data_IF_540890189884
#
_entry.id   IF_540890189884
#
_cell.length_a   1.000
_cell.length_b   1.000
_cell.length_c   1.000
_cell.angle_alpha   90.00
_cell.angle_beta   90.00
_cell.angle_gamma   90.00
#
_symmetry.space_group_name_H-M   'P 1'
#
loop_
_entity.id
_entity.type
_entity.pdbx_description
1 polymer ?
#
# COMPACT_ATOMS: atom_id res chain seq x y z
N UNK A 1 45.24 3.71 74.64
CA UNK A 1 45.99 4.51 75.21
C UNK A 1 45.90 6.28 74.58
N UNK A 2 45.35 7.21 74.75
CA UNK A 2 45.38 8.63 74.81
C UNK A 2 45.28 9.22 73.20
N UNK A 3 44.29 9.64 72.62
CA UNK A 3 44.08 10.73 72.05
C UNK A 3 44.40 11.77 73.15
N UNK A 4 44.67 13.67 72.33
CA UNK A 4 43.96 13.74 71.85
C UNK A 4 45.23 14.99 70.77
N UNK A 5 44.71 16.09 69.36
CA UNK A 5 43.99 17.48 69.77
C UNK A 5 44.08 17.95 68.25
N UNK A 6 43.40 18.12 67.76
CA UNK A 6 42.95 18.86 66.95
C UNK A 6 43.30 20.86 67.41
N UNK A 7 43.78 21.80 66.75
CA UNK A 7 42.71 22.53 65.70
C UNK A 7 42.41 23.35 64.84
N UNK A 8 41.52 23.47 64.02
CA UNK A 8 41.14 24.15 62.83
C UNK A 8 41.87 25.66 62.62
N UNK A 9 42.59 25.99 61.55
CA UNK A 9 42.15 27.23 60.50
C UNK A 9 41.18 27.10 59.08
N UNK A 10 39.95 27.87 59.25
CA UNK A 10 39.38 28.28 57.76
C UNK A 10 39.77 29.35 57.43
N UNK A 11 39.36 29.18 56.15
CA UNK A 11 38.62 30.72 55.02
C UNK A 11 39.89 29.98 53.47
N UNK A 12 39.28 30.15 52.32
CA UNK A 12 37.53 30.72 52.04
C UNK A 12 37.88 29.91 50.46
N UNK A 13 36.64 29.78 50.23
CA UNK A 13 35.67 29.59 48.77
C UNK A 13 37.04 28.80 47.36
N UNK A 14 36.70 28.06 47.39
CA UNK A 14 36.03 27.69 45.63
C UNK A 14 35.06 26.96 45.56
N UNK A 15 33.67 27.46 45.21
CA UNK A 15 32.76 26.19 44.49
C UNK A 15 32.94 26.32 43.27
N UNK A 16 33.54 24.83 43.05
CA UNK A 16 33.61 24.11 41.90
C UNK A 16 31.94 23.58 42.03
N UNK A 17 30.37 24.14 41.19
CA UNK A 17 29.46 23.06 41.30
C UNK A 17 29.91 21.90 40.37
N UNK A 18 30.04 21.09 40.53
CA UNK A 18 30.10 19.58 39.58
C UNK A 18 28.69 19.31 39.13
N UNK A 19 28.51 20.10 38.28
CA UNK A 19 27.00 19.78 37.59
C UNK A 19 27.66 18.59 36.94
N UNK A 20 26.53 17.54 37.36
CA UNK A 20 26.39 16.27 36.79
C UNK A 20 25.52 16.45 35.73
N UNK A 21 26.48 16.32 34.41
CA UNK A 21 26.19 16.51 33.34
C UNK A 21 25.12 14.89 32.73
N UNK A 22 24.10 14.66 33.65
CA UNK A 22 22.66 13.53 33.14
C UNK A 22 22.88 13.83 31.85
N UNK A 23 23.22 13.44 30.62
CA UNK A 23 23.01 13.02 29.35
C UNK A 23 21.49 12.53 29.44
N UNK A 24 20.21 13.07 28.81
CA UNK A 24 19.15 12.32 28.45
C UNK A 24 19.51 11.37 27.50
N UNK A 25 19.49 10.24 27.67
CA UNK A 25 19.04 9.21 26.55
C UNK A 25 18.25 9.74 26.00
N UNK A 26 17.96 9.80 24.78
CA UNK A 26 17.36 10.14 23.58
C UNK A 26 16.60 8.66 23.57
N UNK A 27 15.36 8.12 24.18
CA UNK A 27 14.30 7.91 23.92
C UNK A 27 13.70 8.15 22.63
N UNK A 28 14.06 7.39 21.92
CA UNK A 28 13.68 7.35 20.22
C UNK A 28 12.03 7.75 20.68
N UNK A 29 11.39 8.97 20.19
CA UNK A 29 10.14 8.73 20.45
C UNK A 29 9.40 8.39 19.13
N UNK A 30 9.86 7.39 18.84
CA UNK A 30 9.31 6.90 17.35
C UNK A 30 8.06 5.87 17.76
N UNK A 31 7.21 6.02 19.08
CA UNK A 31 6.17 5.67 19.55
C UNK A 31 5.34 6.56 19.93
N UNK A 32 5.63 7.66 20.03
CA UNK A 32 4.53 8.88 20.22
C UNK A 32 3.97 9.38 18.87
N UNK A 33 4.22 8.96 17.85
CA UNK A 33 4.13 9.69 16.84
C UNK A 33 3.09 9.09 15.70
N UNK A 34 2.03 8.32 16.57
CA UNK A 34 0.76 7.67 15.52
C UNK A 34 -0.20 8.11 16.22
N UNK A 35 -0.42 8.73 17.21
CA UNK A 35 -2.06 9.27 17.62
C UNK A 35 -1.66 10.98 17.73
N UNK A 36 -1.28 11.57 16.77
CA UNK A 36 -1.82 12.91 16.68
C UNK A 36 -2.20 13.12 14.49
N UNK A 37 -3.14 12.42 14.28
CA UNK A 37 -3.16 12.68 13.00
C UNK A 37 -3.94 14.57 13.40
N UNK A 38 -2.81 15.40 13.44
CA UNK A 38 -3.36 16.99 13.19
C UNK A 38 -3.40 17.31 11.81
N UNK A 39 -4.19 18.23 11.19
CA UNK A 39 -3.86 18.40 10.26
C UNK A 39 -2.98 18.88 9.43
N UNK A 40 -2.55 17.76 9.21
CA UNK A 40 -0.71 18.16 8.60
C UNK A 40 -0.22 18.51 7.49
N UNK A 41 -1.38 19.26 6.82
CA UNK A 41 -1.27 19.92 5.16
C UNK A 41 0.11 20.47 4.92
N UNK A 42 0.86 19.83 4.15
CA UNK A 42 2.17 20.21 3.95
C UNK A 42 1.98 21.28 2.78
N UNK A 43 2.49 22.33 2.28
CA UNK A 43 2.66 23.51 1.34
C UNK A 43 3.60 22.93 0.12
N UNK A 44 3.07 23.00 -1.11
CA UNK A 44 3.97 22.61 -1.97
C UNK A 44 5.78 22.93 -1.85
N UNK A 45 5.88 23.91 -1.40
CA UNK A 45 7.48 23.77 -1.18
C UNK A 45 8.31 23.05 -0.42
N UNK A 46 7.11 22.56 1.02
CA UNK A 46 7.75 21.94 1.98
C UNK A 46 7.50 20.88 1.58
N UNK A 47 6.79 20.17 0.90
CA UNK A 47 6.72 18.88 0.02
C UNK A 47 8.15 18.83 -0.82
N UNK A 48 8.49 19.54 -1.91
CA UNK A 48 9.08 19.13 -3.00
C UNK A 48 10.57 19.88 -1.87
N UNK A 49 11.01 20.70 -1.10
CA UNK A 49 11.84 20.59 0.09
C UNK A 49 12.31 19.03 0.50
N UNK A 50 11.53 18.50 1.10
CA UNK A 50 11.29 17.15 1.72
C UNK A 50 11.79 16.26 0.77
N UNK A 51 11.37 15.97 -0.69
CA UNK A 51 11.88 14.69 -1.56
C UNK A 51 13.16 15.54 -2.41
N UNK A 52 13.63 16.40 -2.43
CA UNK A 52 15.15 16.68 -2.76
C UNK A 52 15.96 16.45 -1.53
N UNK A 53 15.62 16.79 -0.48
CA UNK A 53 16.81 16.31 0.82
C UNK A 53 17.07 14.79 1.03
N UNK A 54 15.12 14.57 0.82
CA UNK A 54 15.17 12.63 1.25
C UNK A 54 15.86 11.74 -0.09
N UNK A 55 16.07 12.09 -1.23
CA UNK A 55 15.97 11.59 -2.29
C UNK A 55 17.44 11.36 -2.69
N UNK A 56 18.16 12.59 -1.88
CA UNK A 56 19.83 12.78 -2.52
C UNK A 56 20.17 11.89 -1.48
N UNK A 57 19.98 11.65 -0.21
CA UNK A 57 20.64 10.76 0.41
C UNK A 57 20.65 9.17 0.53
N UNK A 58 21.11 8.16 0.86
CA UNK A 58 20.99 7.36 0.99
C UNK A 58 19.84 6.46 2.55
N UNK A 59 19.86 5.72 2.21
CA UNK A 59 18.75 5.71 3.28
C UNK A 59 19.97 4.45 4.29
N UNK A 60 19.37 5.10 5.54
CA UNK A 60 20.55 4.09 6.64
C UNK A 60 20.74 2.46 6.53
N UNK A 61 19.83 1.91 6.42
CA UNK A 61 20.01 0.40 6.13
C UNK A 61 21.20 0.44 4.28
N UNK A 62 20.87 1.44 3.60
CA UNK A 62 22.25 1.56 2.37
C UNK A 62 23.08 0.82 2.42
N UNK A 63 23.95 1.27 3.72
CA UNK A 63 25.17 0.74 3.49
C UNK A 63 25.82 -0.75 4.09
N UNK A 64 24.59 -1.36 5.04
CA UNK A 64 24.78 -2.89 6.06
C UNK A 64 23.83 -3.17 4.80
N UNK A 65 23.35 -3.31 3.67
CA UNK A 65 22.61 -4.10 2.81
C UNK A 65 23.62 -4.66 1.99
N UNK A 66 23.51 -6.28 1.52
CA UNK A 66 24.59 -7.20 0.63
C UNK A 66 23.83 -6.30 -0.93
N UNK A 67 25.14 -6.48 -1.98
CA UNK A 67 24.44 -6.39 -3.41
C UNK A 67 24.48 -7.74 -3.76
N UNK A 68 23.64 -8.54 -3.55
CA UNK A 68 23.36 -9.63 -4.19
C UNK A 68 22.59 -9.85 -5.23
N UNK A 69 23.30 -10.13 -6.34
CA UNK A 69 22.53 -10.76 -7.90
C UNK A 69 23.57 -11.71 -8.78
N UNK A 70 23.13 -12.29 -9.51
CA UNK A 70 23.33 -12.68 -10.42
C UNK A 70 24.18 -12.28 -11.26
N UNK A 71 25.69 -12.75 -11.14
CA UNK A 71 26.60 -12.10 -11.91
C UNK A 71 26.60 -12.60 -13.57
N UNK A 72 25.62 -13.29 -14.24
CA UNK A 72 25.04 -13.52 -15.48
C UNK A 72 24.40 -12.45 -16.13
N UNK A 73 23.31 -11.43 -14.88
CA UNK A 73 22.51 -10.65 -15.41
C UNK A 73 22.90 -9.55 -16.30
N UNK A 74 22.64 -9.05 -17.38
CA UNK A 74 23.06 -8.01 -18.50
C UNK A 74 22.79 -6.75 -18.25
N UNK A 75 23.97 -5.98 -17.78
CA UNK A 75 23.70 -5.00 -16.66
C UNK A 75 23.46 -3.51 -17.46
N UNK A 76 23.62 -4.01 -19.19
CA UNK A 76 23.30 -2.53 -19.76
C UNK A 76 21.67 -2.81 -19.65
N UNK A 77 20.88 -3.60 -19.48
CA UNK A 77 19.45 -3.85 -19.35
C UNK A 77 18.89 -3.65 -20.54
N UNK A 78 19.15 -4.71 -21.85
CA UNK A 78 18.14 -4.58 -23.03
C UNK A 78 17.09 -4.97 -22.76
N UNK A 79 15.91 -5.02 -24.16
CA UNK A 79 14.71 -5.41 -23.77
C UNK A 79 14.96 -7.11 -23.83
N UNK A 80 14.62 -7.94 -23.58
CA UNK A 80 14.06 -9.02 -23.03
C UNK A 80 13.97 -10.07 -24.26
N UNK A 81 14.86 -10.79 -24.39
CA UNK A 81 14.22 -11.63 -25.48
C UNK A 81 14.18 -13.42 -24.77
N UNK A 82 13.71 -14.27 -25.91
CA UNK A 82 13.48 -15.27 -24.95
C UNK A 82 12.70 -16.01 -24.05
N UNK A 83 12.78 -17.08 -23.56
CA UNK A 83 12.26 -16.94 -22.54
C UNK A 83 12.53 -16.08 -21.08
N UNK A 84 11.53 -16.42 -20.37
CA UNK A 84 11.35 -15.61 -18.87
C UNK A 84 12.82 -16.75 -18.58
N UNK A 85 13.40 -15.68 -17.91
CA UNK A 85 14.99 -15.84 -17.14
C UNK A 85 15.66 -14.59 -16.42
N UNK A 86 15.22 -15.27 -15.03
CA UNK A 86 16.05 -14.11 -13.76
C UNK A 86 17.33 -14.21 -13.55
N UNK A 87 17.94 -14.98 -14.19
CA UNK A 87 19.33 -14.44 -14.23
C UNK A 87 20.21 -14.21 -15.52
N UNK A 88 19.20 -13.46 -16.36
CA UNK A 88 19.63 -13.34 -17.61
C UNK A 88 18.80 -11.32 -17.60
N UNK A 89 17.79 -11.38 -17.34
CA UNK A 89 17.46 -10.78 -17.61
C UNK A 89 16.54 -9.35 -16.28
N UNK A 90 17.40 -7.88 -16.49
CA UNK A 90 16.60 -7.54 -15.24
C UNK A 90 15.45 -7.21 -14.56
N UNK A 91 14.47 -7.00 -15.61
CA UNK A 91 12.87 -7.30 -15.73
C UNK A 91 12.57 -8.30 -14.61
N UNK A 92 12.69 -9.23 -15.31
CA UNK A 92 12.67 -10.62 -15.19
C UNK A 92 12.87 -11.28 -13.20
N UNK A 93 13.97 -10.49 -12.92
CA UNK A 93 15.12 -10.48 -11.67
C UNK A 93 14.49 -9.89 -10.94
N UNK A 94 13.85 -8.51 -10.86
CA UNK A 94 13.06 -7.49 -10.38
C UNK A 94 11.95 -8.61 -9.93
N UNK A 95 10.96 -8.56 -10.92
CA UNK A 95 9.76 -8.91 -11.06
C UNK A 95 9.61 -10.37 -9.83
N UNK A 96 10.35 -11.68 -10.10
CA UNK A 96 10.21 -12.88 -9.84
C UNK A 96 11.08 -13.21 -8.27
N UNK A 97 12.25 -12.20 -8.31
CA UNK A 97 13.37 -12.52 -7.35
C UNK A 97 13.11 -11.72 -6.01
N UNK A 98 13.20 -10.57 -6.36
CA UNK A 98 13.02 -8.83 -5.46
C UNK A 98 11.43 -8.90 -5.45
N UNK A 99 10.78 -8.45 -6.48
CA UNK A 99 9.22 -7.82 -6.00
C UNK A 99 8.59 -8.87 -4.44
N UNK A 100 8.53 -10.16 -5.41
CA UNK A 100 8.27 -11.28 -4.51
C UNK A 100 8.74 -11.71 -3.02
N UNK A 101 10.27 -11.29 -2.87
CA UNK A 101 10.60 -11.37 -1.92
C UNK A 101 10.39 -10.28 -1.10
N UNK A 102 10.18 -9.89 0.25
CA UNK A 102 10.16 -8.94 0.78
C UNK A 102 11.50 -8.52 1.85
N UNK A 103 12.08 -9.62 2.46
CA UNK A 103 13.49 -9.95 2.55
C UNK A 103 14.04 -9.10 1.84
N UNK A 104 14.38 -9.27 0.47
CA UNK A 104 15.01 -8.73 -0.74
C UNK A 104 14.83 -7.97 -1.06
N UNK A 105 13.68 -6.92 -0.45
CA UNK A 105 13.14 -5.26 -1.40
C UNK A 105 14.43 -4.38 -1.12
N UNK A 106 15.35 -4.49 -0.15
CA UNK A 106 16.30 -3.64 0.34
C UNK A 106 17.71 -3.43 -0.74
N UNK A 107 17.78 -5.44 -1.14
CA UNK A 107 18.63 -5.22 -1.79
C UNK A 107 18.34 -4.96 -3.46
N UNK A 108 17.04 -4.92 -3.91
CA UNK A 108 16.70 -5.02 -5.40
C UNK A 108 16.77 -2.92 -5.46
N UNK A 109 16.62 -2.51 -4.53
CA UNK A 109 17.10 -0.64 -4.28
C UNK A 109 18.05 -0.44 -4.72
N UNK A 110 18.82 -1.45 -3.57
CA UNK A 110 20.68 -1.01 -3.67
C UNK A 110 21.35 -1.79 -4.93
N UNK A 111 20.52 -3.00 -5.63
CA UNK A 111 20.57 -3.12 -6.64
C UNK A 111 20.63 -2.11 -8.23
N UNK A 112 19.49 -1.53 -7.69
CA UNK A 112 19.07 -0.38 -9.11
C UNK A 112 20.19 0.54 -9.14
N UNK A 113 20.62 1.10 -8.30
CA UNK A 113 21.86 2.23 -7.61
C UNK A 113 23.10 1.56 -8.43
N UNK A 114 23.15 0.44 -7.85
CA UNK A 114 24.68 -0.35 -8.65
C UNK A 114 24.19 -0.26 -10.00
N UNK A 115 22.92 -0.44 -11.09
CA UNK A 115 22.96 -0.65 -12.37
C UNK A 115 23.36 0.66 -12.92
N UNK A 116 22.53 1.81 -11.89
CA UNK A 116 23.05 3.37 -12.46
C UNK A 116 24.37 3.31 -12.38
N UNK A 117 25.16 2.74 -11.52
CA UNK A 117 26.31 3.13 -11.40
C UNK A 117 27.22 2.90 -12.64
N UNK A 118 27.22 1.27 -12.85
CA UNK A 118 28.28 0.66 -13.94
C UNK A 118 27.45 1.09 -15.14
N UNK A 119 26.55 2.10 -15.38
CA UNK A 119 26.13 2.39 -17.09
C UNK A 119 26.44 4.12 -17.11
N UNK A 120 27.29 4.34 -16.23
CA UNK A 120 27.87 5.82 -16.84
C UNK A 120 26.55 6.91 -16.87
N UNK A 121 26.66 7.53 -17.79
CA UNK A 121 25.30 8.61 -18.30
C UNK A 121 24.34 8.01 -19.33
N UNK A 122 24.43 6.50 -19.09
CA UNK A 122 23.80 5.82 -20.10
C UNK A 122 21.98 6.71 -20.12
N UNK A 123 21.86 7.19 -21.12
CA UNK A 123 20.31 8.01 -20.69
C UNK A 123 19.07 6.89 -20.74
N UNK A 124 19.58 5.99 -22.08
CA UNK A 124 18.49 4.84 -21.64
C UNK A 124 18.02 3.90 -20.43
N UNK A 125 19.13 3.55 -20.24
CA UNK A 125 19.41 2.59 -18.59
C UNK A 125 18.89 3.37 -17.58
N UNK A 126 19.53 4.93 -17.55
CA UNK A 126 18.95 5.55 -16.55
C UNK A 126 17.66 6.18 -16.23
N UNK A 127 16.81 6.01 -17.47
CA UNK A 127 14.94 6.48 -17.22
C UNK A 127 14.64 5.18 -17.08
N UNK A 128 14.96 4.02 -17.27
CA UNK A 128 14.48 2.58 -16.62
C UNK A 128 14.69 2.34 -14.98
N UNK A 129 16.23 2.85 -14.53
CA UNK A 129 16.37 2.28 -13.44
C UNK A 129 15.69 3.27 -12.78
N UNK A 130 15.63 4.70 -13.00
CA UNK A 130 14.64 5.95 -12.33
C UNK A 130 13.41 5.00 -11.98
N UNK A 131 12.86 5.22 -13.40
CA UNK A 131 11.22 4.11 -12.83
C UNK A 131 11.13 3.46 -12.22
N UNK A 132 12.50 1.91 -12.09
CA UNK A 132 12.34 1.17 -10.95
C UNK A 132 12.85 1.44 -9.72
N UNK A 133 13.61 2.63 -9.57
CA UNK A 133 13.65 2.75 -8.18
C UNK A 133 12.48 3.35 -7.35
N UNK A 134 12.09 4.05 -8.56
CA UNK A 134 10.59 4.95 -8.23
C UNK A 134 9.54 3.76 -7.70
N UNK A 135 9.05 2.73 -8.44
CA UNK A 135 8.91 1.23 -7.99
C UNK A 135 8.74 0.91 -6.64
N UNK A 136 10.51 0.77 -6.52
CA UNK A 136 10.72 -0.38 -5.20
C UNK A 136 11.02 0.67 -4.05
N UNK A 137 10.89 1.87 -4.35
CA UNK A 137 11.03 3.11 -2.98
C UNK A 137 9.26 3.13 -2.70
N UNK A 138 8.28 3.44 -3.64
CA UNK A 138 6.79 3.36 -2.96
C UNK A 138 6.11 2.18 -3.42
N UNK A 139 6.68 0.60 -4.00
CA UNK A 139 5.53 -0.15 -3.76
C UNK A 139 6.04 -1.23 -3.09
N UNK A 140 7.34 -1.46 -2.24
CA UNK A 140 8.11 -2.54 -1.67
C UNK A 140 8.81 -1.65 -0.36
N UNK A 141 9.24 -0.35 -0.42
CA UNK A 141 9.68 0.54 0.70
C UNK A 141 9.20 1.22 1.59
N UNK A 142 7.85 1.55 1.02
CA UNK A 142 6.81 2.66 1.50
C UNK A 142 7.66 3.70 1.63
N UNK A 143 8.88 4.46 1.03
CA UNK A 143 9.43 5.52 1.15
C UNK A 143 9.08 6.83 0.52
N UNK A 144 7.87 7.32 0.42
CA UNK A 144 7.47 8.03 -0.62
C UNK A 144 8.29 9.35 -1.46
N UNK A 145 9.16 9.79 -0.42
CA UNK A 145 10.13 10.86 -0.61
C UNK A 145 11.16 10.40 -1.33
N UNK A 146 11.60 9.78 -1.83
CA UNK A 146 12.85 8.95 -2.52
C UNK A 146 11.84 8.00 -3.74
N UNK A 147 10.57 7.60 -3.86
CA UNK A 147 9.86 7.35 -4.55
C UNK A 147 9.46 8.54 -5.47
N UNK A 148 8.89 9.80 -5.28
CA UNK A 148 8.70 10.76 -6.05
C UNK A 148 10.15 11.15 -6.50
N UNK A 149 11.12 11.19 -5.80
CA UNK A 149 12.68 11.73 -6.38
C UNK A 149 12.76 11.36 -7.43
N UNK A 150 12.84 10.35 -7.37
CA UNK A 150 13.67 8.77 -8.55
C UNK A 150 12.54 9.60 -9.38
N UNK A 151 11.18 9.25 -9.28
CA UNK A 151 10.33 9.27 -10.49
C UNK A 151 9.51 10.80 -11.27
N UNK A 152 10.56 11.70 -9.81
CA UNK A 152 10.50 13.15 -10.93
C UNK A 152 11.95 13.49 -11.50
N UNK A 153 12.81 12.19 -12.03
CA UNK A 153 13.73 12.04 -12.94
C UNK A 153 13.28 11.91 -14.70
N UNK A 154 12.27 11.74 -14.43
CA UNK A 154 11.87 11.09 -15.84
C UNK A 154 11.29 12.06 -16.87
N UNK A 155 11.67 11.83 -17.79
CA UNK A 155 11.73 12.97 -19.37
C UNK A 155 10.36 12.80 -19.81
N UNK A 156 9.46 11.36 -19.56
CA UNK A 156 8.27 11.03 -19.92
C UNK A 156 7.75 10.48 -19.21
N UNK A 157 6.43 10.65 -19.15
CA UNK A 157 5.63 10.16 -17.52
C UNK A 157 4.30 9.50 -18.14
N UNK A 158 3.89 7.95 -17.87
CA UNK A 158 3.25 7.33 -17.89
C UNK A 158 2.11 7.63 -17.13
N UNK A 159 0.79 7.27 -17.30
CA UNK A 159 -0.49 7.35 -16.38
C UNK A 159 -0.26 6.33 -14.84
N UNK A 160 0.62 5.70 -14.71
CA UNK A 160 0.95 4.96 -13.66
C UNK A 160 2.13 5.76 -12.60
N UNK A 161 3.01 6.75 -13.39
CA UNK A 161 3.59 7.21 -13.21
C UNK A 161 3.08 8.77 -12.05
N UNK A 162 2.00 9.38 -12.77
CA UNK A 162 0.99 10.34 -12.72
C UNK A 162 0.31 10.03 -11.66
N UNK A 163 -0.19 8.97 -11.15
CA UNK A 163 -0.75 8.31 -10.03
C UNK A 163 0.12 7.61 -8.88
N UNK A 164 1.06 7.27 -9.15
CA UNK A 164 2.34 7.17 -8.32
C UNK A 164 2.67 8.19 -7.74
N UNK A 165 3.29 9.68 -8.33
CA UNK A 165 3.49 10.72 -8.23
C UNK A 165 2.24 11.52 -7.30
N UNK A 166 1.31 11.05 -6.89
CA UNK A 166 -0.04 11.82 -6.76
C UNK A 166 -0.49 11.09 -5.30
N UNK A 167 -0.06 9.84 -5.30
CA UNK A 167 -0.44 8.97 -4.10
C UNK A 167 0.97 9.66 -3.61
N UNK A 168 2.13 9.48 -3.30
CA UNK A 168 3.43 9.97 -2.95
C UNK A 168 3.15 11.60 -2.08
N UNK A 169 2.55 12.67 -2.92
CA UNK A 169 2.32 14.26 -2.23
C UNK A 169 0.87 13.09 -1.64
N UNK A 170 0.28 13.17 -1.40
CA UNK A 170 -0.81 12.58 -0.42
C UNK A 170 0.01 12.06 0.77
N UNK A 171 0.22 10.96 0.42
CA UNK A 171 1.44 10.74 1.86
C UNK A 171 2.28 11.49 2.38
N UNK A 172 2.93 11.76 1.60
CA UNK A 172 3.81 13.25 2.53
C UNK A 172 3.14 14.70 3.07
N UNK A 173 1.60 14.49 3.06
CA UNK A 173 0.97 15.54 3.42
C UNK A 173 0.63 16.63 2.45
N UNK A 174 0.59 16.52 1.02
CA UNK A 174 -0.32 17.55 0.36
C UNK A 174 -0.99 17.14 -0.65
N UNK A 175 -2.37 17.14 0.06
CA UNK A 175 -3.65 16.87 -1.11
C UNK A 175 -3.55 17.79 -2.15
N UNK A 176 -3.41 18.65 -2.14
CA UNK A 176 -3.19 19.98 -3.20
C UNK A 176 -2.39 19.19 -4.76
N UNK A 177 -1.22 18.90 -4.06
CA UNK A 177 -0.04 18.38 -5.26
C UNK A 177 -0.67 17.35 -5.24
N UNK A 178 -1.60 16.41 -4.72
CA UNK A 178 -1.88 14.96 -5.29
C UNK A 178 -3.22 15.45 -6.11
N UNK A 179 -4.39 15.83 -5.83
CA UNK A 179 -5.30 16.33 -6.49
C UNK A 179 -5.06 17.16 -7.99
N UNK A 180 -4.06 17.69 -7.80
CA UNK A 180 -3.74 18.61 -9.43
C UNK A 180 -2.93 17.55 -10.36
N UNK A 181 -2.68 16.84 -9.96
CA UNK A 181 -2.21 15.75 -10.78
C UNK A 181 -2.88 14.69 -11.20
N UNK A 182 -3.39 14.43 -10.50
CA UNK A 182 -5.22 13.53 -10.32
C UNK A 182 -6.08 14.26 -11.58
N UNK A 183 -6.45 15.43 -11.34
CA UNK A 183 -7.28 16.43 -12.35
C UNK A 183 -6.77 16.28 -13.71
N UNK A 184 -5.58 16.24 -14.23
CA UNK A 184 -4.89 15.63 -15.55
C UNK A 184 -5.23 14.00 -16.17
N UNK A 185 -5.65 13.30 -15.00
CA UNK A 185 -6.10 12.07 -15.47
C UNK A 185 -7.74 12.26 -15.90
N UNK A 186 -8.08 12.19 -17.44
CA UNK A 186 -9.93 12.30 -17.78
C UNK A 186 -10.66 10.63 -17.75
N UNK A 187 -9.60 9.85 -17.65
CA UNK A 187 -10.69 8.22 -17.40
C UNK A 187 -9.55 7.61 -17.29
N UNK A 188 -10.04 6.65 -16.28
CA UNK A 188 -8.97 5.13 -15.62
C UNK A 188 -9.30 4.37 -16.27
N UNK A 189 -7.85 3.91 -17.08
CA UNK A 189 -7.69 2.59 -17.70
C UNK A 189 -7.21 1.60 -16.94
N UNK A 190 -7.24 1.76 -15.56
CA UNK A 190 -6.66 0.53 -14.84
C UNK A 190 -7.55 -0.41 -14.72
N UNK A 191 -7.05 -1.61 -14.32
CA UNK A 191 -8.14 -2.64 -13.86
C UNK A 191 -9.38 -2.68 -13.12
N UNK A 192 -8.60 -1.86 -12.08
CA UNK A 192 -9.45 -1.74 -11.01
C UNK A 192 -9.81 -0.71 -10.65
N UNK A 193 -9.76 0.59 -11.06
CA UNK A 193 -10.41 1.72 -10.82
C UNK A 193 -9.19 2.55 -9.93
N UNK A 194 -7.75 2.21 -9.97
CA UNK A 194 -6.66 2.45 -8.87
C UNK A 194 -6.80 4.15 -8.98
N UNK A 195 -7.43 4.91 -9.83
CA UNK A 195 -7.43 6.50 -9.73
C UNK A 195 -8.58 7.19 -9.13
N UNK A 196 -9.86 6.03 -9.50
CA UNK A 196 -10.66 6.11 -8.70
C UNK A 196 -10.27 6.12 -7.00
N UNK A 197 -9.62 4.69 -6.79
CA UNK A 197 -9.79 4.60 -5.35
C UNK A 197 -8.62 5.88 -4.61
N UNK A 198 -7.58 6.10 -5.42
CA UNK A 198 -7.03 7.47 -4.69
C UNK A 198 -7.79 8.32 -4.72
N UNK A 199 -8.89 9.00 -5.58
CA UNK A 199 -9.79 10.30 -4.71
C UNK A 199 -10.57 9.79 -3.88
N UNK A 200 -11.07 8.84 -3.97
CA UNK A 200 -11.74 7.98 -2.98
C UNK A 200 -10.90 8.09 -1.76
N UNK A 201 -9.47 7.73 -1.89
CA UNK A 201 -8.71 8.08 -0.48
C UNK A 201 -8.16 9.09 0.11
N UNK A 202 -8.22 10.14 -0.88
CA UNK A 202 -8.57 11.49 -0.28
C UNK A 202 -9.43 11.96 0.31
N UNK A 203 -10.79 11.47 0.34
CA UNK A 203 -11.90 11.93 0.88
C UNK A 203 -13.00 12.32 -0.36
N UNK A 204 -12.32 12.09 -1.60
CA UNK A 204 -13.08 12.96 -2.73
C UNK A 204 -14.02 12.44 -3.59
N UNK A 205 -14.64 11.63 -3.01
CA UNK A 205 -15.70 10.40 -3.29
C UNK A 205 -16.51 11.63 -4.46
N UNK A 206 -17.05 12.55 -5.04
CA UNK A 206 -17.56 12.60 -5.96
C UNK A 206 -16.92 12.98 -6.86
N UNK A 207 -15.35 13.21 -6.95
CA UNK A 207 -14.44 13.37 -8.28
C UNK A 207 -13.79 11.48 -8.42
N UNK A 208 -14.29 10.91 -7.29
CA UNK A 208 -13.60 9.22 -7.73
C UNK A 208 -15.01 8.83 -8.46
N UNK A 209 -16.21 9.73 -8.15
CA UNK A 209 -17.48 9.05 -8.96
C UNK A 209 -17.76 9.39 -10.56
N UNK A 210 -17.30 10.69 -10.55
CA UNK A 210 -17.05 11.35 -11.42
C UNK A 210 -16.19 10.40 -12.99
N UNK A 211 -15.12 10.28 -12.62
CA UNK A 211 -14.14 10.00 -13.04
C UNK A 211 -14.39 8.33 -13.36
N UNK A 212 -15.24 7.87 -12.46
CA UNK A 212 -15.54 6.03 -12.49
C UNK A 212 -16.76 6.31 -13.89
N UNK A 213 -17.72 7.45 -13.83
CA UNK A 213 -18.63 7.35 -15.11
C UNK A 213 -18.02 7.42 -16.23
N UNK A 214 -17.02 8.43 -16.60
CA UNK A 214 -16.16 8.96 -17.23
C UNK A 214 -15.32 7.80 -18.10
N UNK A 215 -14.74 7.27 -17.02
CA UNK A 215 -13.85 5.88 -17.30
C UNK A 215 -14.71 4.83 -18.14
N UNK A 216 -16.15 4.56 -17.32
CA UNK A 216 -17.03 3.53 -17.77
C UNK A 216 -17.74 3.57 -19.34
N UNK A 217 -18.22 5.05 -19.72
CA UNK A 217 -18.19 5.45 -20.71
C UNK A 217 -16.91 5.39 -21.99
N UNK A 218 -15.96 5.52 -21.25
CA UNK A 218 -14.56 5.29 -22.59
C UNK A 218 -14.17 3.73 -22.61
N UNK A 219 -15.34 2.66 -22.50
CA UNK A 219 -14.60 1.28 -22.21
C UNK A 219 -14.24 1.03 -21.44
N UNK A 220 -14.28 1.10 -20.20
CA UNK A 220 -13.76 0.30 -18.84
C UNK A 220 -15.40 -0.01 -18.06
N UNK A 221 -16.10 -0.55 -18.29
CA UNK A 221 -17.62 -0.10 -17.68
C UNK A 221 -17.56 -0.92 -16.38
N UNK A 222 -16.69 -1.96 -16.66
CA UNK A 222 -16.75 -3.23 -15.45
C UNK A 222 -15.65 -2.68 -14.47
N UNK A 223 -14.59 -2.43 -14.79
CA UNK A 223 -13.83 -1.97 -14.19
C UNK A 223 -14.35 -0.72 -13.08
N UNK A 224 -14.30 0.55 -13.88
CA UNK A 224 -14.75 2.09 -13.52
C UNK A 224 -15.72 1.98 -12.47
N UNK A 225 -17.43 0.94 -12.62
CA UNK A 225 -18.20 0.81 -11.77
C UNK A 225 -17.88 0.19 -10.36
N UNK A 226 -17.02 -0.96 -10.63
CA UNK A 226 -16.56 -1.84 -9.48
C UNK A 226 -16.08 -0.59 -8.06
N UNK A 227 -14.82 0.40 -9.13
CA UNK A 227 -13.77 1.11 -8.23
C UNK A 227 -15.25 2.19 -7.60
N UNK A 228 -16.11 2.29 -8.19
CA UNK A 228 -17.28 3.39 -7.74
C UNK A 228 -18.15 3.14 -6.54
N UNK A 229 -18.13 1.48 -6.80
CA UNK A 229 -18.65 0.86 -5.74
C UNK A 229 -17.93 0.56 -4.56
N UNK A 230 -16.90 0.38 -4.92
CA UNK A 230 -15.52 0.66 -3.38
C UNK A 230 -15.04 1.45 -3.07
N UNK A 231 -15.68 2.85 -3.40
CA UNK A 231 -15.77 4.16 -3.04
C UNK A 231 -16.76 4.89 -1.90
N UNK A 232 -17.67 4.08 -2.49
CA UNK A 232 -19.33 4.30 -1.75
C UNK A 232 -19.26 3.73 -0.54
N UNK A 233 -19.00 2.22 -1.36
CA UNK A 233 -19.12 1.12 0.41
C UNK A 233 -18.11 1.97 1.58
N UNK A 234 -16.35 2.37 0.97
CA UNK A 234 -15.61 2.96 2.08
C UNK A 234 -15.89 4.39 2.61
N UNK A 235 -16.68 5.22 2.14
CA UNK A 235 -17.60 6.34 2.49
C UNK A 235 -18.97 5.95 3.20
N UNK A 236 -19.51 4.35 3.03
CA UNK A 236 -20.50 4.25 4.17
C UNK A 236 -21.91 4.36 3.37
N UNK A 237 -22.05 5.15 1.92
CA UNK A 237 -22.38 4.54 1.07
C UNK A 237 -23.07 3.80 0.14
N UNK A 238 -23.79 2.73 1.41
CA UNK A 238 -23.95 1.58 1.03
C UNK A 238 -25.11 1.22 -0.30
N UNK A 239 -26.54 2.19 -0.45
CA UNK A 239 -27.34 2.08 -0.98
C UNK A 239 -26.86 2.66 -1.96
N UNK A 240 -25.95 3.25 -2.83
CA UNK A 240 -24.90 3.78 -3.61
C UNK A 240 -23.69 2.77 -4.02
N UNK A 241 -23.30 2.21 -3.39
CA UNK A 241 -21.94 1.17 -3.51
C UNK A 241 -23.04 -0.45 -4.11
N UNK A 242 -24.32 -0.44 -3.73
CA UNK A 242 -24.65 -1.67 -4.23
C UNK A 242 -25.93 -1.56 -5.88
N UNK A 243 -26.11 0.27 -5.82
CA UNK A 243 -26.16 0.38 -6.79
C UNK A 243 -25.46 0.46 -8.42
N UNK A 244 -24.16 0.53 -8.01
CA UNK A 244 -22.61 0.80 -8.60
C UNK A 244 -23.07 -1.01 -8.92
N UNK A 245 -22.65 -1.68 -8.15
CA UNK A 245 -22.74 -3.06 -8.21
C UNK A 245 -23.10 -4.08 -8.89
N UNK A 246 -24.54 -3.39 -8.80
CA UNK A 246 -25.45 -3.97 -9.83
C UNK A 246 -25.74 -3.66 -11.42
N UNK A 247 -24.99 -2.12 -11.65
CA UNK A 247 -24.97 -1.91 -13.03
C UNK A 247 -23.14 -3.12 -13.25
N UNK A 248 -22.91 -3.47 -12.83
CA UNK A 248 -21.86 -4.57 -13.28
C UNK A 248 -22.48 -5.44 -13.66
N UNK A 249 -23.27 -5.94 -12.73
CA UNK A 249 -24.04 -7.22 -12.52
C UNK A 249 -25.17 -7.41 -14.20
N UNK A 250 -25.78 -6.34 -14.44
CA UNK A 250 -26.13 -6.23 -15.90
C UNK A 250 -25.26 -6.35 -17.17
N UNK A 251 -24.32 -5.94 -16.59
CA UNK A 251 -23.51 -5.72 -18.19
C UNK A 251 -23.44 -7.36 -19.05
N UNK A 252 -23.70 -6.91 -20.64
CA UNK A 252 -23.56 -8.11 -21.25
C UNK A 252 -22.50 -8.79 -20.87
N UNK A 253 -22.56 -10.66 -21.52
CA UNK A 253 -21.40 -10.87 -21.33
C UNK A 253 -20.57 -10.45 -22.68
N UNK A 254 -19.09 -10.44 -22.59
CA UNK A 254 -17.88 -10.58 -23.78
C UNK A 254 -16.83 -11.05 -23.27
N UNK A 255 -16.24 -11.51 -24.73
CA UNK A 255 -15.98 -12.50 -24.94
C UNK A 255 -14.44 -11.57 -25.63
N UNK A 256 -13.62 -12.36 -25.29
CA UNK A 256 -12.05 -12.07 -25.40
C UNK A 256 -11.10 -13.80 -26.65
N UNK A 257 -10.43 -13.61 -27.05
CA UNK A 257 -9.74 -14.49 -27.75
C UNK A 257 -8.65 -14.91 -26.87
N UNK A 258 -8.56 -16.29 -26.46
CA UNK A 258 -7.51 -16.55 -25.86
C UNK A 258 -7.14 -18.25 -25.85
N UNK A 259 -5.51 -18.40 -26.46
CA UNK A 259 -5.47 -19.70 -27.03
C UNK A 259 -5.99 -19.92 -28.02
N UNK A 260 -6.53 -19.08 -29.40
CA UNK A 260 -7.32 -19.27 -30.48
C UNK A 260 -8.33 -19.33 -30.16
N UNK A 261 -9.06 -19.41 -29.13
CA UNK A 261 -10.78 -19.68 -28.70
C UNK A 261 -11.16 -18.47 -27.72
N UNK A 262 -12.81 -18.41 -28.87
CA UNK A 262 -13.18 -17.32 -27.72
C UNK A 262 -13.81 -17.84 -26.47
N UNK A 263 -13.70 -17.38 -25.27
CA UNK A 263 -13.67 -17.19 -24.27
C UNK A 263 -14.40 -16.34 -23.41
N UNK A 264 -15.19 -16.03 -22.47
CA UNK A 264 -15.66 -15.16 -21.80
C UNK A 264 -14.81 -14.34 -21.07
N UNK A 265 -14.63 -13.28 -21.15
CA UNK A 265 -14.34 -11.99 -20.87
C UNK A 265 -13.31 -11.94 -19.30
N UNK A 266 -12.40 -12.54 -18.75
CA UNK A 266 -11.77 -13.05 -17.56
C UNK A 266 -12.33 -12.07 -16.79
N UNK A 267 -11.90 -10.55 -16.45
CA UNK A 267 -11.89 -9.54 -16.11
C UNK A 267 -13.46 -9.13 -15.34
N UNK A 268 -14.05 -9.55 -16.48
CA UNK A 268 -15.69 -9.23 -16.76
C UNK A 268 -16.30 -9.99 -15.31
N UNK A 269 -16.21 -11.30 -15.54
CA UNK A 269 -16.62 -12.35 -14.88
C UNK A 269 -15.95 -12.28 -13.21
N UNK A 270 -15.22 -12.01 -13.35
CA UNK A 270 -14.11 -11.47 -12.06
C UNK A 270 -15.06 -10.45 -11.18
N UNK A 271 -15.27 -9.37 -12.12
CA UNK A 271 -15.67 -8.37 -11.67
C UNK A 271 -17.37 -8.50 -11.03
N UNK A 272 -17.80 -9.18 -11.83
CA UNK A 272 -19.01 -9.52 -11.44
C UNK A 272 -19.11 -10.35 -9.98
N UNK A 273 -17.93 -11.49 -10.15
CA UNK A 273 -17.89 -12.30 -8.49
C UNK A 273 -17.89 -11.07 -7.61
N UNK A 274 -17.19 -10.07 -8.02
CA UNK A 274 -16.45 -9.04 -6.93
C UNK A 274 -18.03 -7.95 -6.28
N UNK A 275 -18.54 -7.68 -7.49
CA UNK A 275 -19.71 -7.17 -7.08
C UNK A 275 -20.95 -7.97 -6.93
N UNK A 276 -21.15 -8.97 -6.55
CA UNK A 276 -21.82 -9.88 -6.01
C UNK A 276 -21.47 -9.93 -4.57
N UNK A 277 -20.03 -10.87 -4.51
CA UNK A 277 -19.49 -10.57 -3.07
C UNK A 277 -19.68 -9.51 -2.44
N UNK A 278 -19.59 -8.36 -2.83
CA UNK A 278 -19.34 -6.90 -2.50
C UNK A 278 -21.01 -6.66 -1.97
N UNK A 279 -21.87 -7.09 -2.57
CA UNK A 279 -23.70 -6.63 -1.97
C UNK A 279 -23.69 -7.82 -1.00
N UNK A 280 -23.42 -9.15 -1.04
CA UNK A 280 -23.24 -9.98 0.08
C UNK A 280 -22.63 -9.31 1.28
N UNK A 281 -21.83 -8.87 1.20
CA UNK A 281 -21.18 -8.79 2.47
C UNK A 281 -21.56 -7.35 3.13
N UNK A 282 -22.00 -6.85 2.55
CA UNK A 282 -22.74 -5.19 2.58
C UNK A 282 -24.04 -5.87 3.43
N UNK A 283 -24.71 -6.53 2.64
CA UNK A 283 -25.68 -7.20 3.58
C UNK A 283 -25.34 -7.87 5.32
N UNK A 284 -24.07 -8.93 4.53
CA UNK A 284 -24.16 -9.36 6.03
C UNK A 284 -23.54 -8.11 7.24
N UNK A 285 -22.98 -7.43 6.78
CA UNK A 285 -22.46 -6.69 7.64
C UNK A 285 -23.80 -5.28 8.43
N UNK A 286 -24.22 -4.58 7.57
CA UNK A 286 -25.61 -4.15 8.55
C UNK A 286 -26.51 -4.94 8.67
N UNK A 287 -26.59 -6.31 9.02
CA UNK A 287 -27.79 -7.21 10.05
C UNK A 287 -26.07 -7.54 10.70
N UNK A 288 -25.27 -7.52 11.20
CA UNK A 288 -24.60 -8.70 11.65
C UNK A 288 -24.49 -7.77 13.11
N UNK A 289 -24.91 -8.25 14.29
CA UNK A 289 -24.85 -8.18 15.60
C UNK A 289 -23.62 -8.68 16.02
N UNK A 290 -22.77 -8.04 16.30
CA UNK A 290 -21.48 -8.54 17.22
C UNK A 290 -22.05 -9.22 18.57
N UNK A 291 -22.47 -8.41 19.05
CA UNK A 291 -23.30 -9.09 20.57
C UNK A 291 -23.88 -10.49 20.17
N UNK A 292 -24.28 -10.76 19.38
CA UNK A 292 -25.09 -12.29 19.48
C UNK A 292 -23.88 -12.94 18.66
N UNK A 293 -22.69 -13.14 18.24
CA UNK A 293 -21.82 -13.80 18.40
C UNK A 293 -21.33 -14.07 19.30
N UNK A 294 -20.93 -15.35 19.93
CA UNK A 294 -20.02 -16.08 20.93
C UNK A 294 -19.23 -15.61 20.54
N UNK A 295 -18.11 -15.37 22.13
CA UNK A 295 -16.55 -15.81 22.10
C UNK A 295 -15.96 -17.21 21.64
N UNK A 296 -14.99 -16.79 20.45
CA UNK A 296 -14.33 -17.78 19.83
C UNK A 296 -13.65 -17.44 18.35
N UNK A 297 -13.15 -18.44 18.04
CA UNK A 297 -12.26 -18.11 16.64
C UNK A 297 -13.30 -18.63 15.80
N UNK A 298 -13.34 -17.72 14.33
CA UNK A 298 -13.73 -18.27 13.36
C UNK A 298 -13.39 -17.89 12.58
N UNK A 299 -13.13 -18.84 11.13
CA UNK A 299 -12.74 -19.43 10.00
C UNK A 299 -13.23 -19.30 8.37
N UNK A 300 -12.66 -18.20 8.26
CA UNK A 300 -13.84 -17.81 6.44
C UNK A 300 -13.02 -17.83 5.08
N UNK A 301 -13.10 -17.75 3.87
CA UNK A 301 -12.07 -18.32 2.88
C UNK A 301 -12.76 -17.82 1.64
N UNK A 302 -12.42 -16.81 0.83
CA UNK A 302 -12.51 -16.13 -0.17
C UNK A 302 -11.25 -15.87 -1.45
N UNK A 303 -11.89 -16.15 -2.76
CA UNK A 303 -10.72 -15.92 -3.56
C UNK A 303 -10.39 -14.78 -3.36
N UNK A 304 -8.41 -14.93 -3.81
CA UNK A 304 -7.81 -13.68 -4.21
C UNK A 304 -7.48 -13.68 -5.43
N UNK A 305 -6.18 -13.12 -5.50
CA UNK A 305 -5.04 -12.67 -6.61
C UNK A 305 -5.10 -14.08 -7.10
N UNK A 306 -4.37 -15.07 -6.81
CA UNK A 306 -3.33 -15.78 -7.15
C UNK A 306 -4.16 -16.94 -6.66
N UNK A 307 -5.02 -16.99 -5.88
CA UNK A 307 -6.08 -18.27 -5.60
C UNK A 307 -6.54 -17.93 -3.82
N UNK A 308 -6.88 -18.96 -3.50
CA UNK A 308 -7.93 -18.89 -2.05
C UNK A 308 -6.88 -17.94 -0.78
N UNK A 309 -7.50 -17.15 0.16
CA UNK A 309 -7.46 -16.77 0.78
C UNK A 309 -8.37 -16.98 2.26
N UNK A 310 -7.46 -17.93 3.14
CA UNK A 310 -7.91 -18.13 4.42
C UNK A 310 -8.34 -17.19 5.56
N UNK A 311 -9.02 -16.29 6.67
CA UNK A 311 -8.70 -16.05 7.86
C UNK A 311 -9.12 -16.34 9.15
N UNK A 312 -8.54 -16.55 9.94
CA UNK A 312 -8.99 -16.52 11.42
C UNK A 312 -9.54 -15.38 12.22
N UNK A 313 -10.66 -15.00 12.70
CA UNK A 313 -11.27 -13.53 13.22
C UNK A 313 -11.52 -14.16 14.35
N UNK A 314 -10.99 -13.47 15.49
CA UNK A 314 -11.65 -13.96 16.81
C UNK A 314 -12.36 -12.63 17.79
N UNK A 315 -13.66 -13.01 18.01
CA UNK A 315 -14.34 -12.47 18.66
C UNK A 315 -14.32 -12.74 20.26
N UNK A 316 -14.48 -11.86 21.12
CA UNK A 316 -14.46 -11.80 22.43
C UNK A 316 -15.37 -10.51 22.86
N UNK A 317 -15.92 -10.63 23.87
CA UNK A 317 -16.97 -9.70 24.54
C UNK A 317 -18.08 -8.89 23.69
N UNK A 318 -18.23 -9.26 22.58
CA UNK A 318 -19.19 -8.47 21.51
C UNK A 318 -18.38 -7.68 20.76
N UNK A 319 -16.89 -8.00 20.38
CA UNK A 319 -15.76 -7.34 19.53
C UNK A 319 -14.61 -7.94 18.88
N UNK A 320 -14.36 -7.56 17.48
CA UNK A 320 -13.80 -8.22 17.13
C UNK A 320 -11.99 -7.96 17.23
N UNK A 321 -11.51 -8.90 18.15
CA UNK A 321 -10.04 -8.39 18.44
C UNK A 321 -8.45 -9.04 17.66
N UNK A 322 -9.19 -10.10 16.79
CA UNK A 322 -7.97 -10.38 16.27
C UNK A 322 -8.74 -11.09 15.03
N UNK A 323 -7.96 -10.22 13.70
CA UNK A 323 -8.27 -10.66 12.26
C UNK A 323 -6.32 -11.52 11.92
N UNK A 324 -6.34 -12.74 11.69
CA UNK A 324 -5.16 -13.26 10.82
C UNK A 324 -5.17 -13.85 9.72
N UNK A 325 -4.40 -13.83 8.97
CA UNK A 325 -4.26 -14.30 7.69
C UNK A 325 -3.91 -15.64 8.21
N UNK A 326 -4.51 -17.27 7.66
CA UNK A 326 -4.10 -18.31 8.02
C UNK A 326 -3.41 -19.07 6.83
N UNK A 327 -3.98 -18.77 5.56
CA UNK A 327 -3.71 -19.27 4.50
C UNK A 327 -3.86 -18.27 3.05
N UNK A 328 -2.89 -18.22 2.55
CA UNK A 328 -2.70 -17.25 1.01
C UNK A 328 -1.71 -18.09 0.20
N UNK A 329 -1.86 -17.49 -1.13
CA UNK A 329 -0.92 -17.41 -2.10
C UNK A 329 -0.47 -16.68 -3.34
N UNK A 330 -0.97 -15.93 -2.48
CA UNK A 330 -0.78 -14.22 -3.09
C UNK A 330 0.83 -13.93 -2.79
N UNK A 331 1.33 -13.65 -4.41
CA UNK A 331 3.12 -13.36 -3.97
C UNK A 331 3.42 -11.75 -3.87
N UNK A 332 2.41 -11.05 -3.61
CA UNK A 332 2.37 -9.49 -3.91
C UNK A 332 1.68 -8.72 -3.22
N UNK A 333 1.60 -7.85 -2.07
CA UNK A 333 1.15 -6.60 -1.34
C UNK A 333 1.52 -6.87 0.02
N UNK A 334 1.88 -7.60 0.70
CA UNK A 334 2.46 -7.77 1.90
C UNK A 334 1.52 -6.72 2.95
N UNK A 335 1.77 -5.59 2.75
CA UNK A 335 0.82 -4.73 3.43
C UNK A 335 -0.46 -4.84 3.73
N UNK A 336 -0.98 -4.87 2.54
CA UNK A 336 -2.95 -5.51 2.91
C UNK A 336 -2.95 -6.73 3.55
N UNK A 337 -1.91 -7.46 4.06
CA UNK A 337 -1.89 -8.37 5.28
C UNK A 337 -2.18 -8.20 6.47
N UNK A 338 -1.39 -6.83 6.57
CA UNK A 338 -1.31 -6.34 7.57
C UNK A 338 -2.09 -5.47 8.40
N UNK A 339 -2.57 -4.50 7.13
CA UNK A 339 -3.45 -3.32 7.26
C UNK A 339 -5.07 -3.59 6.88
N UNK A 340 -5.11 -4.35 6.46
CA UNK A 340 -6.64 -4.56 6.23
C UNK A 340 -7.12 -5.45 7.52
N UNK A 341 -6.34 -5.81 8.17
CA UNK A 341 -6.71 -6.96 9.43
C UNK A 341 -6.91 -5.46 10.41
N UNK A 342 -5.80 -5.13 10.89
CA UNK A 342 -5.84 -3.84 11.59
C UNK A 342 -7.02 -3.04 11.21
N UNK A 343 -7.42 -2.18 10.16
CA UNK A 343 -8.68 -1.73 9.83
C UNK A 343 -9.72 -2.59 10.36
N UNK A 344 -10.33 -3.61 10.07
CA UNK A 344 -11.32 -4.46 10.63
C UNK A 344 -11.55 -4.46 12.08
N UNK A 345 -10.08 -4.77 12.80
CA UNK A 345 -10.71 -4.74 14.65
C UNK A 345 -10.43 -3.25 14.93
N UNK A 346 -9.93 -1.99 13.98
CA UNK A 346 -10.29 -0.47 14.60
C UNK A 346 -11.80 -0.43 14.68
N UNK A 347 -12.14 -0.86 12.89
CA UNK A 347 -13.75 -0.26 12.74
C UNK A 347 -15.12 -1.12 13.32
N UNK A 348 -14.51 -2.53 13.63
CA UNK A 348 -15.59 -3.21 13.78
C UNK A 348 -16.36 -3.54 12.92
N UNK A 349 -16.16 -3.20 11.54
CA UNK A 349 -17.16 -3.35 10.64
C UNK A 349 -16.88 -3.01 9.08
N UNK A 350 -17.42 -2.79 8.07
CA UNK A 350 -17.00 -2.41 6.61
C UNK A 350 -16.73 -0.97 6.34
N UNK A 351 -17.52 -0.11 7.17
CA UNK A 351 -17.31 1.48 7.36
C UNK A 351 -15.76 1.88 7.51
N UNK A 352 -15.31 2.68 6.20
CA UNK A 352 -13.98 3.07 6.54
C UNK A 352 -12.66 2.07 6.50
N UNK A 353 -13.13 0.93 6.12
CA UNK A 353 -12.25 -0.04 5.89
C UNK A 353 -11.90 -0.02 4.29
N UNK A 354 -10.81 0.14 4.24
CA UNK A 354 -10.20 0.42 3.04
C UNK A 354 -8.89 -0.70 2.62
N UNK A 355 -9.34 -1.27 0.66
CA UNK A 355 -7.81 -1.87 0.36
C UNK A 355 -6.69 -0.71 0.47
N UNK A 356 -5.63 -1.70 0.28
CA UNK A 356 -4.33 -1.39 0.32
C UNK A 356 -4.07 -1.19 -1.56
N UNK A 357 -3.52 0.13 -1.27
CA UNK A 357 -3.62 0.48 -2.98
C UNK A 357 -2.32 -0.62 -3.65
N UNK A 358 -3.12 -0.60 -4.73
CA UNK A 358 -1.77 -1.64 -6.04
C UNK A 358 -2.47 -3.25 -5.35
N UNK A 359 -2.95 -3.43 -3.92
CA UNK A 359 -3.04 -4.47 -3.35
C UNK A 359 -4.78 -4.82 -3.00
N UNK A 360 -5.71 -4.23 -4.17
CA UNK A 360 -7.06 -4.17 -3.72
C UNK A 360 -7.65 -5.27 -4.04
N UNK A 361 -7.09 -6.37 -4.37
CA UNK A 361 -7.95 -7.98 -4.35
C UNK A 361 -7.56 -8.77 -3.35
N UNK A 362 -6.34 -8.71 -3.23
CA UNK A 362 -6.15 -9.06 -1.59
C UNK A 362 -6.63 -8.94 -0.43
N UNK A 363 -6.56 -7.17 -0.77
CA UNK A 363 -7.78 -6.53 1.04
C UNK A 363 -9.30 -7.14 0.79
N UNK A 364 -10.03 -6.74 -0.04
CA UNK A 364 -11.01 -7.72 -0.76
C UNK A 364 -11.52 -8.80 0.01
N UNK A 365 -10.49 -10.09 -0.76
CA UNK A 365 -10.12 -11.05 0.09
C UNK A 365 -10.51 -11.26 1.59
N UNK A 366 -9.88 -10.54 2.12
CA UNK A 366 -9.28 -10.37 3.56
C UNK A 366 -10.65 -10.15 4.15
N UNK A 367 -11.62 -9.35 3.68
CA UNK A 367 -12.43 -8.35 3.85
C UNK A 367 -14.04 -9.20 4.14
N UNK A 368 -13.49 -10.05 2.55
CA UNK A 368 -15.10 -10.92 2.45
C UNK A 368 -14.71 -12.22 3.18
N UNK A 369 -13.30 -12.79 3.43
CA UNK A 369 -12.73 -14.10 4.41
C UNK A 369 -13.61 -13.68 5.75
N UNK A 370 -13.49 -12.40 6.18
CA UNK A 370 -13.58 -12.18 7.40
C UNK A 370 -15.23 -11.80 7.46
N UNK A 371 -16.11 -11.05 6.52
CA UNK A 371 -17.59 -11.21 6.80
C UNK A 371 -17.89 -12.82 6.83
N UNK A 372 -17.42 -13.76 5.76
CA UNK A 372 -18.13 -15.33 6.00
C UNK A 372 -17.57 -15.95 7.22
N UNK A 373 -16.45 -15.50 7.89
CA UNK A 373 -16.09 -16.22 9.04
C UNK A 373 -17.08 -15.73 10.42
N UNK A 374 -17.42 -14.34 10.69
CA UNK A 374 -18.24 -13.77 11.31
C UNK A 374 -19.68 -14.40 11.21
N UNK A 375 -19.86 -14.39 9.48
CA UNK A 375 -21.75 -15.40 9.47
C UNK A 375 -21.95 -16.20 9.88
N UNK A 376 -20.27 -17.65 9.88
CA UNK A 376 -21.05 -18.89 10.18
C UNK A 376 -21.00 -18.60 11.38
N UNK A 377 -21.07 -18.15 12.27
CA UNK A 377 -21.56 -18.08 13.69
C UNK A 377 -22.84 -18.02 13.91
N UNK A 378 -23.95 -17.42 12.72
CA UNK A 378 -25.35 -17.94 12.39
C UNK A 378 -25.94 -19.00 11.76
N UNK A 379 -24.96 -20.07 11.48
CA UNK A 379 -25.08 -20.94 10.90
C UNK A 379 -25.24 -22.25 11.75
N UNK A 380 -24.95 -22.63 13.47
CA UNK A 380 -25.00 -23.36 13.82
C UNK A 380 -26.19 -23.33 14.47
#
# INVERSE_FOLDING_TARGET
>A
MLSPDSPMRGASRLLLCIAAIVLPLATSNLAEGIEKRRDNTRTRAEVEALIENVGRTPPDWYGSTPLNYPRTLDLSWPKPSGPWNTRKHISHYMFSVINENPRRWKEGARFMHHVLSVNGDDPQVHQKAFDQLGHCYHDLLEDWARAAFWWGKLNKYHMDNFMGLADCYWKLGSKEMATDLLRRIRTDSTRYGSVIKLWSDMGELDEALRLAEASARAGNPSGARIGAGDACRKHGRYSRAVAYYKKVLALPATYTRINGKNQKNPILERNKQRAQTAIDNIKTFETLDLNRISDGIYTGTSPAYVGDLTVAATVQNGRITSVRITKHKDKQYFSALTDTPNQIIKKQGLKGVDATTSATITSEAIINATAKALASSFAD
#
